data_IF_360637435010
#
_entry.id   IF_360637435010
#
_cell.length_a   1.000
_cell.length_b   1.000
_cell.length_c   1.000
_cell.angle_alpha   90.00
_cell.angle_beta   90.00
_cell.angle_gamma   90.00
#
_symmetry.space_group_name_H-M   'P 1'
#
loop_
_entity.id
_entity.type
_entity.pdbx_description
1 polymer ?
#
# COMPACT_ATOMS: atom_id res chain seq x y z
N UNK A 1 -2.09 -10.40 -4.05
CA UNK A 1 -1.58 -9.65 -4.90
C UNK A 1 -0.75 -10.24 -5.99
N UNK A 2 -0.96 -10.00 -7.85
CA UNK A 2 -0.40 -11.24 -8.57
C UNK A 2 0.45 -10.38 -8.98
N UNK A 3 2.05 -10.56 -9.10
CA UNK A 3 2.96 -9.60 -9.22
C UNK A 3 3.74 -10.08 -10.89
N UNK A 4 3.86 -9.56 -11.84
CA UNK A 4 4.59 -9.53 -12.76
C UNK A 4 5.65 -10.00 -12.93
N UNK A 5 6.42 -10.42 -12.12
CA UNK A 5 8.15 -10.71 -11.50
C UNK A 5 8.69 -10.74 -12.99
N UNK A 6 9.07 -11.42 -13.55
CA UNK A 6 9.48 -11.79 -14.61
C UNK A 6 9.22 -11.43 -16.04
N UNK A 7 9.38 -10.38 -17.03
CA UNK A 7 9.02 -9.51 -18.49
C UNK A 7 9.54 -10.37 -18.99
N UNK A 8 9.24 -10.37 -20.46
CA UNK A 8 9.89 -10.05 -21.74
C UNK A 8 11.13 -9.96 -21.75
N UNK A 9 12.24 -9.99 -21.66
CA UNK A 9 14.05 -9.05 -21.74
C UNK A 9 13.94 -9.01 -20.21
N UNK A 10 13.40 -9.17 -19.49
CA UNK A 10 13.64 -8.40 -18.16
C UNK A 10 13.50 -6.90 -17.70
N UNK A 11 12.74 -6.43 -16.94
CA UNK A 11 12.64 -4.58 -16.76
C UNK A 11 13.89 -4.26 -16.18
N UNK A 12 14.76 -5.40 -15.21
CA UNK A 12 15.64 -4.78 -14.39
C UNK A 12 17.17 -5.87 -15.35
N UNK A 13 17.94 -5.60 -14.63
CA UNK A 13 19.49 -6.37 -15.10
C UNK A 13 19.45 -7.57 -14.00
N UNK A 14 18.87 -7.66 -12.82
CA UNK A 14 18.86 -9.12 -12.28
C UNK A 14 18.30 -10.35 -12.52
N UNK A 15 19.07 -11.04 -12.22
CA UNK A 15 18.09 -12.56 -12.55
C UNK A 15 16.97 -12.81 -11.99
N UNK A 16 16.43 -11.90 -10.96
CA UNK A 16 14.82 -12.35 -11.12
C UNK A 16 14.23 -11.79 -11.67
N UNK A 17 14.60 -10.85 -12.72
CA UNK A 17 14.14 -10.26 -14.02
C UNK A 17 13.58 -11.48 -14.81
N UNK A 18 14.28 -12.88 -14.96
CA UNK A 18 13.57 -13.75 -15.82
C UNK A 18 14.84 -13.88 -17.17
N UNK A 19 15.73 -12.95 -16.78
CA UNK A 19 16.40 -13.07 -17.81
C UNK A 19 17.95 -12.99 -17.35
N UNK A 20 19.07 -14.10 -17.90
CA UNK A 20 20.33 -14.06 -17.63
C UNK A 20 21.39 -12.81 -18.50
N UNK A 21 20.45 -12.11 -18.94
CA UNK A 21 21.27 -11.10 -19.73
C UNK A 21 22.24 -9.73 -19.36
N UNK A 22 21.96 -9.63 -17.79
CA UNK A 22 21.98 -8.44 -16.97
C UNK A 22 21.72 -7.42 -17.93
N UNK A 23 20.94 -7.23 -18.43
CA UNK A 23 20.14 -5.99 -19.17
C UNK A 23 18.47 -5.67 -18.53
N UNK A 24 17.86 -4.43 -18.82
CA UNK A 24 16.62 -4.44 -18.86
C UNK A 24 15.93 -4.04 -20.13
N UNK A 25 15.93 -5.59 -21.31
CA UNK A 25 15.54 -5.63 -22.69
C UNK A 25 13.89 -5.43 -22.58
N UNK A 26 13.11 -5.19 -21.61
CA UNK A 26 11.54 -5.37 -21.93
C UNK A 26 11.69 -3.33 -22.49
N UNK A 27 12.52 -2.67 -21.85
CA UNK A 27 12.62 -0.94 -22.23
C UNK A 27 13.26 -1.07 -23.38
N UNK A 28 12.72 0.10 -24.37
CA UNK A 28 12.86 0.18 -25.59
C UNK A 28 12.56 -0.90 -26.78
N UNK A 29 12.00 -2.12 -26.37
CA UNK A 29 11.76 -2.96 -27.36
C UNK A 29 10.38 -3.23 -27.51
N UNK A 30 9.69 -2.39 -28.53
CA UNK A 30 8.32 -2.66 -29.00
C UNK A 30 7.30 -4.39 -28.65
N UNK A 31 8.18 -5.50 -28.75
CA UNK A 31 7.99 -6.53 -29.04
C UNK A 31 7.68 -7.30 -27.83
N UNK A 32 8.63 -6.79 -26.67
CA UNK A 32 8.24 -7.04 -25.34
C UNK A 32 7.31 -6.22 -24.36
N UNK A 33 7.58 -5.09 -25.11
CA UNK A 33 6.17 -4.12 -24.51
C UNK A 33 4.78 -4.80 -24.74
N UNK A 34 4.15 -5.34 -25.58
CA UNK A 34 3.79 -5.87 -26.42
C UNK A 34 3.09 -6.99 -25.64
N UNK A 35 4.23 -7.60 -25.99
CA UNK A 35 3.81 -9.20 -25.19
C UNK A 35 3.33 -9.27 -23.98
N UNK A 36 4.00 -8.06 -22.95
CA UNK A 36 3.74 -8.26 -21.55
C UNK A 36 2.38 -7.50 -21.51
N UNK A 37 1.72 -6.69 -22.70
CA UNK A 37 0.17 -6.32 -22.29
C UNK A 37 -0.42 -7.50 -22.65
N UNK A 38 -0.28 -8.56 -23.66
CA UNK A 38 -0.81 -9.51 -23.84
C UNK A 38 -0.96 -10.74 -22.64
N UNK A 39 0.02 -10.67 -22.09
CA UNK A 39 0.05 -11.51 -20.44
C UNK A 39 -0.50 -10.55 -19.44
N UNK A 40 -0.97 -9.39 -19.37
CA UNK A 40 -1.60 -8.54 -18.66
C UNK A 40 -3.03 -8.76 -18.72
N UNK A 41 -3.58 -9.06 -20.12
CA UNK A 41 -4.80 -8.94 -20.71
C UNK A 41 -5.14 -10.27 -20.20
N UNK A 42 -4.45 -11.06 -20.13
CA UNK A 42 -4.89 -12.73 -20.17
C UNK A 42 -5.37 -12.53 -18.45
N UNK A 43 -4.46 -12.02 -17.50
CA UNK A 43 -4.51 -12.20 -16.27
C UNK A 43 -5.28 -11.64 -15.40
N UNK A 44 -5.77 -10.22 -16.19
CA UNK A 44 -7.44 -9.56 -15.52
C UNK A 44 -8.37 -10.01 -16.19
N UNK A 45 -8.20 -11.47 -17.53
CA UNK A 45 -9.32 -11.98 -17.67
C UNK A 45 -10.00 -12.97 -16.87
N UNK A 46 -8.77 -13.74 -16.46
CA UNK A 46 -8.78 -14.70 -15.17
C UNK A 46 -9.33 -14.01 -14.05
N UNK A 47 -8.65 -13.24 -13.82
CA UNK A 47 -9.86 -12.57 -12.36
C UNK A 47 -11.05 -12.01 -12.26
N UNK A 48 -11.29 -11.69 -13.57
CA UNK A 48 -12.37 -11.17 -13.80
C UNK A 48 -13.47 -12.52 -13.79
N UNK A 49 -13.04 -13.43 -14.44
CA UNK A 49 -14.27 -14.62 -14.77
C UNK A 49 -13.47 -15.79 -13.28
N UNK A 50 -13.55 -15.01 -12.30
CA UNK A 50 -13.71 -15.63 -10.76
C UNK A 50 -12.79 -16.01 -9.83
N UNK A 51 -11.10 -15.84 -10.54
CA UNK A 51 -10.31 -16.06 -9.37
C UNK A 51 -10.31 -15.17 -8.33
N UNK A 52 -10.79 -15.59 -7.09
CA UNK A 52 -10.84 -15.16 -5.86
C UNK A 52 -9.67 -14.97 -4.78
N UNK A 53 -10.06 -13.99 -4.16
CA UNK A 53 -9.08 -13.60 -3.09
C UNK A 53 -7.69 -12.74 -4.13
N UNK A 54 -7.61 -12.33 -5.25
CA UNK A 54 -7.03 -11.75 -6.55
C UNK A 54 -7.10 -9.90 -4.86
N UNK A 55 -6.10 -9.37 -5.14
CA UNK A 55 -6.17 -7.87 -4.39
C UNK A 55 -5.83 -6.52 -5.57
N UNK A 56 -5.24 -7.19 -6.52
CA UNK A 56 -4.62 -6.23 -7.85
C UNK A 56 -3.99 -7.41 -8.28
N UNK A 57 -3.27 -6.51 -9.68
CA UNK A 57 -2.28 -7.11 -10.60
C UNK A 57 -1.01 -6.22 -10.50
N UNK A 58 -0.07 -6.60 -10.04
CA UNK A 58 1.53 -5.60 -10.05
C UNK A 58 1.94 -5.56 -11.59
N UNK A 59 1.64 -4.59 -12.42
CA UNK A 59 2.24 -4.73 -13.97
C UNK A 59 3.35 -4.80 -14.17
N UNK A 60 4.66 -4.45 -13.34
CA UNK A 60 6.43 -4.33 -13.27
C UNK A 60 6.90 -4.68 -11.84
N UNK A 61 7.75 -5.78 -11.34
CA UNK A 61 7.81 -5.53 -10.09
C UNK A 61 9.01 -5.09 -10.00
N UNK A 62 10.38 -4.68 -10.32
CA UNK A 62 11.32 -3.71 -10.12
C UNK A 62 12.03 -3.36 -11.32
N UNK A 63 11.31 -2.47 -12.12
CA UNK A 63 11.73 -1.61 -13.25
C UNK A 63 13.08 -0.64 -12.55
N UNK A 64 13.99 -0.90 -13.86
CA UNK A 64 15.18 -0.14 -14.02
C UNK A 64 15.06 1.49 -13.68
N UNK A 65 15.52 2.21 -12.76
CA UNK A 65 15.82 3.25 -12.31
C UNK A 65 15.73 4.36 -14.26
N UNK A 66 14.80 6.08 -13.57
CA UNK A 66 14.57 6.15 -15.25
C UNK A 66 14.28 5.15 -16.73
N UNK A 67 14.00 4.01 -16.81
CA UNK A 67 13.39 3.65 -17.74
C UNK A 67 12.24 4.29 -18.99
N UNK A 68 13.36 4.34 -20.43
CA UNK A 68 12.58 5.04 -20.87
C UNK A 68 10.96 5.10 -21.36
N UNK A 69 10.09 5.94 -21.73
CA UNK A 69 8.62 5.87 -21.37
C UNK A 69 7.93 4.95 -20.49
N UNK A 70 8.92 4.56 -19.85
CA UNK A 70 7.93 3.60 -18.33
C UNK A 70 6.77 4.20 -18.12
N UNK A 71 6.37 5.43 -17.83
CA UNK A 71 5.14 5.78 -17.24
C UNK A 71 4.05 5.73 -18.64
N UNK A 72 4.43 5.94 -19.82
CA UNK A 72 3.54 5.58 -20.83
C UNK A 72 3.37 4.06 -20.91
N UNK A 73 4.23 2.96 -20.73
CA UNK A 73 3.63 1.49 -20.83
C UNK A 73 2.82 1.35 -19.10
N UNK A 74 3.03 2.43 -18.08
CA UNK A 74 2.08 1.91 -17.23
C UNK A 74 0.92 2.59 -17.49
N UNK A 75 0.44 3.70 -18.35
CA UNK A 75 -0.73 4.10 -18.83
C UNK A 75 -1.05 2.81 -19.77
N UNK A 76 -0.88 2.39 -20.69
CA UNK A 76 -0.95 1.39 -21.48
C UNK A 76 -1.29 0.01 -20.87
N UNK A 77 -0.65 -0.41 -19.31
CA UNK A 77 -1.29 -1.84 -19.28
C UNK A 77 -2.26 -1.67 -18.31
N UNK A 78 -2.08 0.08 -17.60
CA UNK A 78 -4.11 -0.03 -16.86
C UNK A 78 -4.93 -0.09 -17.81
N UNK A 79 -4.69 0.72 -18.92
CA UNK A 79 -5.79 0.72 -19.96
C UNK A 79 -5.85 -0.74 -20.44
N UNK A 80 -5.05 -1.65 -20.04
CA UNK A 80 -5.27 -2.87 -21.28
C UNK A 80 -6.51 -3.90 -19.71
N UNK A 81 -5.86 -3.83 -18.67
CA UNK A 81 -6.39 -3.90 -17.59
C UNK A 81 -8.16 -3.66 -17.26
N UNK A 82 -7.90 -1.83 -17.28
CA UNK A 82 -9.36 -1.28 -17.33
C UNK A 82 -10.20 -1.30 -18.40
N UNK A 83 -9.59 -2.16 -19.92
CA UNK A 83 -10.67 -2.70 -20.92
C UNK A 83 -11.51 -4.06 -20.02
N UNK A 84 -10.93 -4.96 -19.63
CA UNK A 84 -11.25 -6.08 -19.19
C UNK A 84 -12.09 -5.80 -17.86
N UNK A 85 -11.89 -4.65 -16.81
CA UNK A 85 -12.21 -4.15 -15.68
C UNK A 85 -11.74 -3.45 -15.17
N UNK A 86 -12.39 -2.03 -14.75
CA UNK A 86 -12.06 -1.03 -14.16
C UNK A 86 -11.81 -1.06 -12.35
N UNK A 87 -12.63 -1.86 -11.92
CA UNK A 87 -12.22 -2.37 -10.36
C UNK A 87 -11.20 -3.12 -9.94
N UNK A 88 -10.22 -3.46 -11.15
CA UNK A 88 -9.06 -4.00 -10.21
C UNK A 88 -7.95 -3.24 -10.25
N UNK A 89 -7.44 -2.97 -8.87
CA UNK A 89 -6.82 -2.61 -8.58
C UNK A 89 -5.21 -2.94 -9.50
N UNK A 90 -4.35 -2.02 -9.63
CA UNK A 90 -3.20 -2.12 -10.61
C UNK A 90 -2.23 -1.50 -9.60
N UNK A 91 -1.09 -2.06 -9.30
CA UNK A 91 0.14 -1.95 -8.61
C UNK A 91 1.44 -1.64 -9.66
N UNK A 92 1.79 -0.32 -9.40
CA UNK A 92 3.24 0.05 -10.39
C UNK A 92 4.75 -0.46 -9.26
N UNK A 93 5.53 -0.28 -9.55
CA UNK A 93 6.57 -0.57 -9.59
C UNK A 93 7.49 1.60 -9.80
N UNK A 94 7.87 1.36 -8.13
CA UNK A 94 8.25 3.08 -8.06
C UNK A 94 9.55 3.36 -8.86
N UNK A 95 10.07 2.25 -9.23
CA UNK A 95 11.38 2.02 -10.29
C UNK A 95 12.53 3.05 -9.20
N UNK A 96 12.88 2.62 -8.23
CA UNK A 96 13.46 3.17 -7.00
C UNK A 96 13.04 4.74 -7.02
N UNK A 97 12.15 4.89 -7.72
CA UNK A 97 12.31 6.86 -7.32
C UNK A 97 10.45 6.95 -6.86
N UNK A 98 10.60 6.72 -5.36
CA UNK A 98 8.57 6.84 -5.11
C UNK A 98 8.78 8.21 -4.58
N UNK A 99 9.34 9.44 -5.20
CA UNK A 99 8.92 10.67 -5.11
C UNK A 99 8.67 10.80 -6.77
N UNK A 100 8.63 10.30 -7.38
CA UNK A 100 8.59 10.51 -9.06
C UNK A 100 7.21 9.39 -8.88
N UNK A 101 6.81 8.51 -8.26
CA UNK A 101 5.80 7.72 -8.67
C UNK A 101 4.69 8.12 -8.04
N UNK A 102 5.02 8.78 -7.16
CA UNK A 102 3.73 9.25 -6.55
C UNK A 102 3.61 10.36 -6.80
N UNK A 103 4.17 11.53 -7.47
CA UNK A 103 3.73 12.32 -7.84
C UNK A 103 3.31 12.28 -9.33
N UNK A 104 3.57 11.28 -9.66
CA UNK A 104 2.83 10.69 -11.35
C UNK A 104 1.43 10.12 -10.91
N UNK A 105 1.32 9.77 -10.16
CA UNK A 105 0.09 8.91 -10.00
C UNK A 105 -0.76 9.56 -9.07
N UNK A 106 -0.96 11.08 -8.43
CA UNK A 106 -1.34 12.17 -8.03
C UNK A 106 -1.86 12.85 -9.27
N UNK A 107 -0.70 13.16 -10.40
CA UNK A 107 -1.11 13.74 -11.87
C UNK A 107 -2.26 13.07 -12.78
N UNK A 108 -2.15 11.91 -12.10
CA UNK A 108 -3.17 11.07 -13.26
C UNK A 108 -4.28 11.89 -13.17
N UNK A 109 -4.79 12.02 -14.14
CA UNK A 109 -6.40 12.87 -14.60
C UNK A 109 -7.06 11.92 -15.99
N UNK A 110 -8.11 11.62 -15.91
CA UNK A 110 -8.75 10.65 -17.03
C UNK A 110 -8.31 9.23 -17.36
N UNK A 111 -8.58 8.46 -18.23
CA UNK A 111 -8.19 7.45 -18.48
C UNK A 111 -8.97 5.97 -17.51
N UNK A 112 -8.97 4.92 -17.81
CA UNK A 112 -9.53 3.65 -17.21
C UNK A 112 -9.61 4.10 -15.42
N UNK A 113 -10.65 3.73 -14.63
CA UNK A 113 -10.97 4.61 -13.34
C UNK A 113 -10.34 3.20 -12.45
N UNK A 114 -9.43 2.39 -12.84
CA UNK A 114 -8.53 1.20 -12.14
C UNK A 114 -7.97 2.12 -10.89
N UNK A 115 -7.97 1.59 -9.62
CA UNK A 115 -6.86 1.67 -8.52
C UNK A 115 -5.97 2.06 -8.59
N UNK A 116 -4.75 3.25 -8.59
CA UNK A 116 -3.46 3.22 -8.66
C UNK A 116 -2.71 3.12 -7.35
N UNK A 117 -1.86 1.78 -6.95
CA UNK A 117 -1.33 1.54 -5.88
C UNK A 117 0.05 2.00 -6.12
N UNK A 118 0.91 2.45 -5.48
CA UNK A 118 2.57 2.69 -5.81
C UNK A 118 2.98 1.62 -4.82
N UNK A 119 4.23 0.91 -5.63
CA UNK A 119 4.96 -0.65 -4.80
C UNK A 119 6.50 -0.06 -4.77
N UNK A 120 6.90 0.49 -3.45
CA UNK A 120 8.21 0.41 -3.46
C UNK A 120 8.71 -0.55 -2.14
N UNK A 121 10.32 -1.02 -3.22
CA UNK A 121 10.60 -1.89 -1.94
C UNK A 121 11.63 -0.81 -0.85
N UNK A 122 11.95 -2.01 0.10
CA UNK A 122 12.89 -1.12 1.13
C UNK A 122 13.93 -2.47 1.62
N UNK A 123 15.32 -2.37 1.05
CA UNK A 123 16.30 -2.84 1.56
C UNK A 123 17.43 -1.98 2.58
N UNK A 124 17.96 -2.38 3.10
CA UNK A 124 19.23 -1.78 3.58
C UNK A 124 20.51 -2.90 3.87
N UNK A 125 20.70 -3.37 2.63
CA UNK A 125 21.70 -4.36 2.65
C UNK A 125 22.83 -4.76 1.27
N UNK A 126 22.15 -3.79 0.40
CA UNK A 126 22.74 -3.71 -0.91
C UNK A 126 23.53 -2.30 -1.33
N UNK A 127 23.26 -1.48 -0.57
CA UNK A 127 23.70 0.15 -0.96
C UNK A 127 25.04 0.31 0.21
N UNK A 128 26.21 0.46 -0.68
CA UNK A 128 26.86 1.19 0.30
C UNK A 128 26.92 2.08 1.20
N UNK A 129 26.29 3.04 1.36
CA UNK A 129 25.37 3.76 2.62
C UNK A 129 25.09 2.86 3.40
N UNK A 130 24.48 1.95 3.58
CA UNK A 130 23.83 1.18 4.48
C UNK A 130 25.18 0.39 4.95
N UNK A 131 25.85 -0.64 4.04
CA UNK A 131 27.09 -0.99 4.44
C UNK A 131 28.21 -0.18 5.52
N UNK A 132 28.47 0.92 5.03
CA UNK A 132 29.12 1.61 5.90
C UNK A 132 28.64 1.71 7.30
N UNK A 133 27.27 1.83 7.48
CA UNK A 133 26.98 2.18 8.84
C UNK A 133 26.84 0.86 9.78
N UNK A 134 26.88 1.35 10.98
CA UNK A 134 26.22 0.02 11.92
C UNK A 134 24.70 -0.05 12.20
N UNK A 135 24.55 -0.86 12.51
CA UNK A 135 22.73 -1.47 12.89
C UNK A 135 22.11 -0.75 13.22
N UNK A 136 22.49 0.33 14.76
CA UNK A 136 22.23 0.87 15.74
C UNK A 136 21.43 2.32 14.58
N UNK A 137 22.27 2.65 13.61
CA UNK A 137 22.30 3.81 12.87
C UNK A 137 21.38 3.64 11.68
N UNK A 138 21.07 2.85 11.12
CA UNK A 138 20.23 2.12 10.30
C UNK A 138 18.47 2.04 11.11
N UNK A 139 18.26 1.34 11.85
CA UNK A 139 17.26 1.25 12.80
C UNK A 139 17.11 2.33 13.16
N UNK A 140 17.76 3.62 13.57
CA UNK A 140 17.58 5.07 14.04
C UNK A 140 16.71 5.86 12.48
N UNK A 141 17.05 5.57 11.69
CA UNK A 141 16.34 6.02 10.27
C UNK A 141 15.11 5.48 9.78
N UNK A 142 14.44 4.31 10.19
CA UNK A 142 13.57 3.86 9.71
C UNK A 142 12.17 4.78 10.05
N UNK A 143 12.26 5.98 11.04
CA UNK A 143 11.03 6.63 11.81
C UNK A 143 11.17 7.54 10.28
N UNK A 144 12.07 8.16 9.84
CA UNK A 144 11.99 9.36 8.87
C UNK A 144 11.16 8.73 7.50
N UNK A 145 11.41 7.30 7.16
CA UNK A 145 11.03 6.82 5.77
C UNK A 145 9.75 7.09 5.26
N UNK A 146 9.53 7.21 4.07
CA UNK A 146 8.43 7.44 3.25
C UNK A 146 7.76 8.97 3.59
N UNK A 147 8.27 10.23 4.31
CA UNK A 147 8.28 10.90 4.22
C UNK A 147 7.64 11.68 2.76
N UNK A 148 7.73 11.50 1.49
CA UNK A 148 7.78 11.24 0.19
C UNK A 148 6.29 11.26 -0.16
N UNK A 149 5.37 10.67 1.00
CA UNK A 149 4.24 10.72 0.85
C UNK A 149 3.70 12.32 1.69
N UNK A 150 4.23 13.02 2.42
CA UNK A 150 4.12 13.63 2.92
C UNK A 150 3.55 15.01 2.43
N UNK A 151 2.42 15.44 2.43
CA UNK A 151 1.77 16.51 1.89
C UNK A 151 1.39 15.80 0.56
N UNK A 152 1.13 14.54 -0.22
CA UNK A 152 0.30 13.96 -1.35
C UNK A 152 -1.09 12.92 -1.09
N UNK A 153 -0.65 12.86 0.64
CA UNK A 153 -1.93 11.99 1.20
C UNK A 153 -3.30 12.56 1.37
N UNK A 154 -4.28 12.39 1.53
CA UNK A 154 -5.77 12.91 2.43
C UNK A 154 -5.85 14.43 1.43
N UNK A 155 -6.05 14.52 0.20
CA UNK A 155 -6.98 15.58 -0.45
C UNK A 155 -6.83 15.01 -1.80
N UNK A 156 -7.80 14.11 -2.36
CA UNK A 156 -8.38 13.61 -3.27
C UNK A 156 -9.08 15.08 -4.29
N UNK A 157 -9.46 15.32 -4.05
CA UNK A 157 -10.25 17.01 -4.40
C UNK A 157 -9.04 18.31 -4.88
N UNK A 158 -8.04 18.00 -3.94
CA UNK A 158 -6.97 18.65 -4.85
C UNK A 158 -5.95 18.15 -5.53
N UNK A 159 -5.47 17.41 -5.02
CA UNK A 159 -4.38 15.94 -4.91
C UNK A 159 -4.49 15.01 -6.11
N UNK A 160 -5.44 14.33 -5.84
CA UNK A 160 -5.97 13.23 -6.11
C UNK A 160 -4.84 11.71 -5.54
N UNK A 161 -5.17 10.51 -5.65
CA UNK A 161 -4.54 9.47 -5.07
C UNK A 161 -3.39 9.65 -4.82
N UNK A 162 -2.69 9.48 -3.54
CA UNK A 162 -1.40 8.95 -3.92
C UNK A 162 -1.61 7.53 -2.46
N UNK A 163 -1.11 6.74 -2.59
CA UNK A 163 -0.97 5.24 -1.67
C UNK A 163 0.23 4.34 -2.20
N UNK A 164 0.25 4.11 -1.66
CA UNK A 164 1.98 2.83 -1.64
C UNK A 164 1.09 1.69 -0.99
N UNK A 165 2.27 0.88 -1.13
CA UNK A 165 2.65 -0.52 -0.12
C UNK A 165 4.08 -0.94 -0.12
N UNK A 166 4.36 -1.23 0.78
CA UNK A 166 6.23 -2.07 1.07
C UNK A 166 6.05 -3.28 0.07
N UNK A 167 5.76 -3.78 -0.94
CA UNK A 167 5.95 -4.76 -1.75
C UNK A 167 7.13 -5.83 -1.40
N UNK A 168 8.47 -5.13 -0.85
CA UNK A 168 9.43 -5.65 -0.23
C UNK A 168 10.09 -5.35 0.89
N UNK A 169 10.49 -6.24 2.03
CA UNK A 169 11.42 -5.72 2.51
C UNK A 169 11.56 -6.90 3.42
N UNK A 170 12.69 -6.89 4.30
CA UNK A 170 13.14 -8.00 4.82
C UNK A 170 14.26 -7.41 6.10
N UNK A 171 14.52 -8.54 7.34
CA UNK A 171 15.36 -7.99 8.31
C UNK A 171 16.82 -7.96 8.17
N UNK A 172 17.26 -8.02 7.12
CA UNK A 172 18.89 -8.53 6.75
C UNK A 172 19.19 -6.91 6.43
N UNK A 173 20.47 -7.48 7.25
CA UNK A 173 21.69 -6.11 6.81
C UNK A 173 23.16 -6.79 6.66
N UNK A 174 23.71 -6.13 6.04
CA UNK A 174 25.07 -6.18 5.32
C UNK A 174 26.21 -7.17 6.59
N UNK A 175 27.07 -8.31 5.82
CA UNK A 175 28.19 -8.38 6.91
C UNK A 175 29.02 -7.45 7.05
N UNK A 176 29.04 -6.49 6.22
CA UNK A 176 29.98 -5.39 6.98
C UNK A 176 29.04 -4.43 7.92
N UNK A 177 28.25 -4.35 7.76
CA UNK A 177 27.23 -3.48 9.09
C UNK A 177 27.51 -4.48 10.43
N UNK A 178 27.01 -5.42 10.25
CA UNK A 178 27.10 -6.70 11.36
C UNK A 178 28.60 -6.58 12.26
N UNK A 179 29.23 -6.62 11.13
CA UNK A 179 31.31 -6.38 11.45
C UNK A 179 31.12 -5.69 12.59
N UNK A 180 30.20 -4.71 12.50
CA UNK A 180 30.38 -2.98 13.40
C UNK A 180 30.14 -3.25 14.71
N UNK A 181 29.22 -4.68 15.28
CA UNK A 181 28.83 -4.86 17.13
C UNK A 181 29.39 -6.03 16.94
N UNK A 182 28.88 -6.62 18.35
CA UNK A 182 29.22 -7.95 19.01
C UNK A 182 28.36 -9.02 18.61
N UNK A 183 28.84 -9.98 18.12
CA UNK A 183 27.57 -11.35 17.72
C UNK A 183 26.65 -11.45 18.71
N UNK A 184 26.92 -11.27 20.19
CA UNK A 184 25.80 -11.41 20.65
C UNK A 184 24.88 -10.21 20.83
N UNK A 185 25.20 -9.16 20.43
CA UNK A 185 24.24 -8.12 20.05
C UNK A 185 23.40 -8.39 19.04
N UNK A 186 23.89 -8.85 18.18
CA UNK A 186 22.87 -8.98 16.82
C UNK A 186 21.26 -9.41 16.59
N UNK A 187 20.99 -10.50 17.63
CA UNK A 187 20.18 -10.87 17.87
C UNK A 187 18.96 -9.62 17.98
N UNK A 188 19.38 -9.07 19.35
CA UNK A 188 18.98 -8.05 19.56
C UNK A 188 18.77 -6.73 18.98
N UNK A 189 19.16 -6.53 17.57
CA UNK A 189 19.13 -5.44 16.72
C UNK A 189 18.63 -6.01 15.72
N UNK A 190 18.28 -7.24 15.39
CA UNK A 190 17.51 -7.84 14.23
C UNK A 190 15.98 -7.70 14.60
N UNK A 191 15.81 -7.61 16.09
CA UNK A 191 14.77 -7.45 16.55
C UNK A 191 13.81 -6.36 16.50
N UNK A 192 14.87 -5.50 17.01
CA UNK A 192 15.07 -3.81 17.05
C UNK A 192 14.35 -3.43 15.37
N UNK A 193 15.26 -3.95 14.54
CA UNK A 193 15.26 -3.52 13.17
C UNK A 193 13.99 -3.71 12.68
N UNK A 194 13.26 -5.12 12.91
CA UNK A 194 11.82 -5.76 12.56
C UNK A 194 10.58 -4.92 12.99
N UNK A 195 10.85 -4.72 14.27
CA UNK A 195 9.85 -3.58 14.80
C UNK A 195 9.93 -2.78 14.07
N UNK A 196 11.15 -1.67 14.25
CA UNK A 196 10.74 -0.36 13.70
C UNK A 196 10.56 -0.12 12.15
N UNK A 197 10.62 -1.24 11.32
CA UNK A 197 10.35 -1.43 10.32
C UNK A 197 8.67 -1.38 10.29
N UNK A 198 8.39 -2.81 10.95
CA UNK A 198 6.77 -2.92 10.96
C UNK A 198 6.14 -1.89 11.65
N UNK A 199 6.33 -0.96 12.58
CA UNK A 199 5.81 -0.02 13.37
C UNK A 199 5.59 1.29 12.07
N UNK A 200 6.72 1.52 11.35
CA UNK A 200 6.12 2.22 10.21
C UNK A 200 6.06 1.88 9.11
N UNK A 201 5.97 0.77 8.47
CA UNK A 201 4.86 0.21 7.18
C UNK A 201 3.70 0.19 7.80
N UNK A 202 3.04 -0.06 9.04
CA UNK A 202 1.87 -0.12 9.47
C UNK A 202 1.34 1.24 9.66
N UNK A 203 2.01 2.21 9.56
CA UNK A 203 1.24 3.55 10.11
C UNK A 203 1.24 4.26 8.93
N UNK A 204 2.33 4.17 8.00
CA UNK A 204 2.74 4.96 7.03
C UNK A 204 1.85 4.33 5.24
N UNK A 205 2.01 3.00 5.37
CA UNK A 205 1.74 2.40 3.78
C UNK A 205 0.51 1.56 3.84
N UNK A 206 -0.21 1.77 3.20
CA UNK A 206 -1.70 0.65 2.91
C UNK A 206 -1.50 -0.93 3.35
N UNK A 207 -0.29 -1.21 3.31
CA UNK A 207 -0.04 -2.87 3.40
C UNK A 207 1.73 -3.09 3.60
N UNK A 208 2.11 -4.10 3.96
CA UNK A 208 4.04 -4.69 3.41
C UNK A 208 3.63 -6.21 3.18
N UNK A 209 4.39 -6.17 2.24
CA UNK A 209 4.56 -7.92 2.14
C UNK A 209 6.42 -8.07 2.43
N UNK A 210 6.52 -8.99 3.08
CA UNK A 210 7.44 -9.60 3.73
C UNK A 210 8.51 -9.97 2.87
N UNK A 211 9.78 -10.12 1.91
CA UNK A 211 10.36 -10.48 1.19
C UNK A 211 11.38 -11.62 2.10
N UNK A 212 11.37 -12.94 2.35
CA UNK A 212 10.54 -13.83 1.64
C UNK A 212 9.00 -14.76 2.68
N UNK A 213 8.44 -15.42 2.49
CA UNK A 213 7.34 -16.72 3.34
C UNK A 213 8.72 -17.46 4.32
N UNK A 214 9.22 -18.35 3.28
CA UNK A 214 10.40 -19.09 3.65
C UNK A 214 11.17 -19.24 2.78
N UNK A 215 12.45 -19.81 2.91
CA UNK A 215 13.22 -20.85 2.14
C UNK A 215 12.68 -22.19 1.54
N UNK A 216 12.63 -23.40 0.71
CA UNK A 216 12.44 -24.41 0.30
C UNK A 216 12.77 -25.52 1.10
N UNK A 217 13.89 -24.97 2.02
CA UNK A 217 14.55 -26.48 2.89
C UNK A 217 14.39 -25.43 4.01
N UNK A 218 14.23 -24.36 4.40
CA UNK A 218 14.22 -23.80 5.26
C UNK A 218 13.24 -22.48 5.88
N UNK A 219 13.23 -22.17 6.80
CA UNK A 219 12.23 -20.65 7.54
C UNK A 219 12.86 -19.82 7.04
N UNK A 220 14.27 -19.29 6.43
CA UNK A 220 14.49 -18.85 5.94
C UNK A 220 16.09 -17.58 6.29
N UNK A 221 15.69 -17.80 7.88
CA UNK A 221 16.43 -16.57 8.64
C UNK A 221 16.36 -15.73 8.56
N UNK A 222 16.71 -14.57 8.34
CA UNK A 222 16.46 -13.02 8.26
C UNK A 222 15.80 -12.92 6.94
N UNK A 223 15.99 -13.42 6.10
CA UNK A 223 14.56 -13.34 4.89
C UNK A 223 13.29 -13.86 5.08
N UNK A 224 13.51 -14.76 6.14
CA UNK A 224 12.27 -15.96 6.29
C UNK A 224 11.45 -15.15 7.27
N UNK A 225 9.81 -14.78 6.79
CA UNK A 225 9.03 -14.32 7.43
C UNK A 225 8.48 -15.34 8.23
N UNK A 226 8.47 -16.81 8.05
CA UNK A 226 8.53 -17.66 8.83
C UNK A 226 8.71 -17.25 10.34
N UNK A 227 10.38 -17.58 9.97
CA UNK A 227 11.69 -17.67 10.82
C UNK A 227 11.38 -16.05 11.93
N UNK A 228 11.40 -15.07 11.54
CA UNK A 228 11.17 -13.48 11.96
C UNK A 228 9.81 -13.91 12.41
N UNK A 229 8.88 -14.22 12.31
CA UNK A 229 7.85 -14.34 13.14
C UNK A 229 7.66 -15.00 14.28
N UNK A 230 8.11 -16.06 14.17
CA UNK A 230 8.53 -17.16 15.78
C UNK A 230 9.34 -16.47 16.26
N UNK A 231 10.59 -15.59 16.52
CA UNK A 231 11.40 -14.80 17.01
C UNK A 231 10.68 -13.75 17.39
N UNK A 232 9.73 -13.19 17.40
CA UNK A 232 8.78 -11.97 17.33
C UNK A 232 9.63 -10.48 16.70
N UNK A 233 10.68 -10.75 15.53
CA UNK A 233 10.59 -9.54 15.21
C UNK A 233 9.78 -8.59 14.55
N UNK A 234 8.98 -9.22 13.82
CA UNK A 234 7.88 -9.12 13.19
C UNK A 234 6.24 -9.13 13.66
N UNK A 235 5.82 -8.32 15.04
CA UNK A 235 4.45 -9.05 15.10
C UNK A 235 3.71 -8.36 14.41
N UNK A 236 2.02 -8.96 14.24
CA UNK A 236 1.17 -8.40 13.73
C UNK A 236 0.89 -7.25 14.60
N UNK A 237 -0.06 -6.33 14.07
CA UNK A 237 -0.80 -5.08 14.18
C UNK A 237 -1.74 -5.27 15.48
N UNK A 238 -1.56 -4.03 16.52
CA UNK A 238 -2.30 -4.88 17.75
C UNK A 238 -3.90 -4.86 17.22
N UNK A 239 -4.71 -4.09 16.47
CA UNK A 239 -5.84 -4.59 16.08
C UNK A 239 -6.10 -5.73 15.36
N UNK A 240 -5.17 -6.34 14.79
CA UNK A 240 -5.81 -7.96 14.74
C UNK A 240 -5.48 -9.08 15.25
N UNK A 241 -5.30 -8.42 16.88
CA UNK A 241 -5.13 -9.27 17.78
C UNK A 241 -6.02 -9.16 19.12
N UNK A 242 -6.88 -8.17 18.56
CA UNK A 242 -8.37 -8.52 19.71
C UNK A 242 -9.17 -9.34 19.68
N UNK A 243 -9.63 -9.61 20.77
CA UNK A 243 -10.39 -10.96 20.96
C UNK A 243 -11.57 -10.45 20.04
N UNK A 244 -12.49 -11.46 19.66
CA UNK A 244 -13.50 -11.55 19.00
C UNK A 244 -15.04 -10.43 19.60
N UNK A 245 -14.78 -10.71 21.40
CA UNK A 245 -15.84 -10.09 22.17
C UNK A 245 -15.30 -8.94 22.35
N UNK A 246 -13.78 -8.42 22.11
CA UNK A 246 -13.37 -6.98 22.75
C UNK A 246 -14.24 -6.09 21.48
N UNK A 247 -13.67 -6.80 19.77
CA UNK A 247 -14.62 -5.90 18.89
C UNK A 247 -15.68 -5.86 18.58
N UNK A 248 -16.51 -7.15 19.34
CA UNK A 248 -18.04 -6.68 19.30
C UNK A 248 -18.14 -5.44 20.45
N UNK A 249 -17.84 -6.06 21.45
CA UNK A 249 -18.25 -4.42 22.19
C UNK A 249 -17.99 -3.07 22.26
N UNK A 250 -16.67 -3.04 21.51
CA UNK A 250 -16.17 -1.83 20.43
C UNK A 250 -17.39 -1.33 19.64
N UNK A 251 -17.50 -2.42 18.62
CA UNK A 251 -19.27 -2.21 17.60
C UNK A 251 -19.88 -1.29 18.46
N UNK A 252 -20.47 -1.89 19.38
CA UNK A 252 -21.59 -1.51 20.31
C UNK A 252 -21.58 -0.71 20.73
N UNK A 253 -20.33 -0.13 21.22
CA UNK A 253 -20.19 0.96 21.98
C UNK A 253 -19.72 2.48 21.03
N UNK A 254 -19.40 1.75 20.03
CA UNK A 254 -19.77 2.47 18.68
C UNK A 254 -20.84 3.22 18.30
N UNK A 255 -21.52 2.28 17.90
CA UNK A 255 -22.99 2.60 17.27
C UNK A 255 -23.77 3.24 18.26
N UNK A 256 -23.42 3.15 19.78
CA UNK A 256 -24.27 4.12 20.86
C UNK A 256 -24.31 4.88 20.64
N UNK A 257 -23.01 5.28 20.08
CA UNK A 257 -22.47 7.02 19.93
C UNK A 257 -22.68 7.73 18.51
N UNK A 258 -22.74 6.91 17.61
CA UNK A 258 -22.69 7.64 16.49
C UNK A 258 -23.32 8.61 16.45
N UNK A 259 -24.58 8.49 16.56
CA UNK A 259 -25.63 10.19 16.28
C UNK A 259 -24.79 11.03 17.35
N UNK A 260 -24.39 11.08 18.15
CA UNK A 260 -23.46 12.11 18.72
C UNK A 260 -22.21 12.24 18.28
N UNK A 261 -21.59 11.65 17.98
CA UNK A 261 -19.78 11.57 17.24
C UNK A 261 -20.30 12.43 15.84
N UNK A 262 -21.36 12.02 14.77
CA UNK A 262 -21.38 12.57 14.08
C UNK A 262 -21.91 13.69 14.13
N UNK A 263 -22.66 13.94 15.05
CA UNK A 263 -23.65 15.63 15.11
C UNK A 263 -22.12 17.02 15.69
N UNK A 264 -20.95 16.06 16.81
CA UNK A 264 -20.14 16.97 17.25
C UNK A 264 -19.59 16.90 16.19
N UNK A 265 -18.87 16.06 14.73
CA UNK A 265 -17.76 16.33 13.80
C UNK A 265 -18.65 17.30 12.70
N UNK A 266 -20.08 17.16 12.61
CA UNK A 266 -20.54 18.16 12.20
C UNK A 266 -20.27 19.52 12.32
N UNK A 267 -20.92 19.85 13.87
CA UNK A 267 -20.89 21.06 14.14
C UNK A 267 -19.53 21.50 14.15
N UNK A 268 -18.44 20.76 14.40
CA UNK A 268 -17.01 21.23 14.71
C UNK A 268 -16.36 21.40 13.03
N UNK A 269 -16.79 20.79 12.44
CA UNK A 269 -16.54 21.28 10.65
C UNK A 269 -17.22 22.35 10.07
N UNK A 270 -18.36 22.94 10.29
CA UNK A 270 -19.33 23.78 9.93
C UNK A 270 -18.95 24.78 10.96
N UNK A 271 -18.35 25.09 12.00
CA UNK A 271 -18.14 26.03 12.92
C UNK A 271 -16.80 26.28 12.47
N UNK A 272 -15.66 25.32 12.01
CA UNK A 272 -14.54 26.01 11.87
C UNK A 272 -14.18 26.76 10.05
N UNK A 273 -15.19 26.81 9.34
CA UNK A 273 -15.06 26.72 8.32
C UNK A 273 -16.23 28.31 8.09
N UNK A 274 -17.43 28.31 8.51
CA UNK A 274 -18.02 29.21 8.42
C UNK A 274 -17.29 30.51 9.22
N UNK A 275 -16.20 30.14 10.42
CA UNK A 275 -15.40 31.58 11.00
C UNK A 275 -14.37 31.70 10.01
N UNK A 276 -13.69 30.80 9.32
CA UNK A 276 -12.24 30.84 8.87
C UNK A 276 -12.90 31.69 7.59
N UNK A 277 -13.67 31.70 6.61
CA UNK A 277 -14.48 31.64 5.18
C UNK A 277 -15.69 32.40 5.76
N UNK A 278 -15.69 33.89 6.84
CA UNK A 278 -17.13 34.58 6.95
C UNK A 278 -18.01 34.82 5.66
N UNK A 279 -18.98 34.95 5.77
CA UNK A 279 -19.58 35.29 4.59
C UNK A 279 -19.96 34.16 3.13
N UNK A 280 -19.21 33.38 2.90
CA UNK A 280 -18.88 32.14 2.23
C UNK A 280 -19.90 31.50 2.13
N UNK A 281 -21.02 31.21 1.45
CA UNK A 281 -22.32 29.97 1.56
C UNK A 281 -21.22 28.66 1.14
N UNK A 282 -21.42 27.25 2.04
CA UNK A 282 -20.85 26.25 1.70
C UNK A 282 -21.88 25.16 1.50
N UNK A 283 -21.70 24.03 1.16
CA UNK A 283 -22.47 23.12 1.68
C UNK A 283 -22.25 21.72 2.61
N UNK A 284 -22.12 22.19 3.64
CA UNK A 284 -21.91 21.25 4.90
C UNK A 284 -23.15 20.31 5.15
N UNK A 285 -23.93 20.07 4.45
CA UNK A 285 -24.92 18.56 4.76
C UNK A 285 -23.94 17.36 3.37
N UNK A 286 -23.08 18.08 2.91
CA UNK A 286 -22.15 16.92 2.20
C UNK A 286 -21.25 16.09 3.43
N UNK A 287 -20.46 16.94 4.28
CA UNK A 287 -19.56 16.44 5.38
C UNK A 287 -20.51 15.69 5.98
N UNK A 288 -21.67 15.86 6.50
CA UNK A 288 -22.25 14.61 7.17
C UNK A 288 -22.76 13.31 6.67
N UNK A 289 -22.78 13.73 5.19
CA UNK A 289 -22.89 11.93 4.32
C UNK A 289 -22.17 11.45 4.47
N UNK A 290 -20.38 11.91 3.72
CA UNK A 290 -19.62 11.72 4.15
C UNK A 290 -19.12 11.16 5.20
N UNK A 291 -19.31 11.80 6.54
CA UNK A 291 -19.03 11.19 7.59
C UNK A 291 -19.85 9.83 8.00
N UNK A 292 -21.21 9.92 7.51
CA UNK A 292 -21.92 8.82 7.65
C UNK A 292 -21.72 7.30 7.04
N UNK A 293 -21.19 7.51 5.36
CA UNK A 293 -20.58 6.83 4.56
C UNK A 293 -19.16 6.19 5.30
N UNK A 294 -18.16 6.91 5.43
CA UNK A 294 -17.00 6.85 6.33
C UNK A 294 -17.19 6.17 7.17
N UNK A 295 -18.17 6.13 8.32
CA UNK A 295 -18.53 6.01 9.49
C UNK A 295 -18.83 4.16 9.01
N UNK A 296 -19.56 4.10 8.54
CA UNK A 296 -20.29 3.12 7.87
C UNK A 296 -19.77 1.68 7.40
N UNK A 297 -18.40 2.13 6.66
CA UNK A 297 -17.83 1.44 6.21
C UNK A 297 -15.96 0.90 6.67
N UNK A 298 -16.04 2.03 7.48
CA UNK A 298 -15.08 1.98 9.47
C UNK A 298 -15.53 0.93 9.94
N UNK A 299 -16.49 0.70 10.18
CA UNK A 299 -17.51 -0.45 10.68
C UNK A 299 -17.38 -1.86 10.20
N UNK A 300 -17.65 -1.73 9.18
CA UNK A 300 -17.96 -3.02 8.26
C UNK A 300 -16.64 -3.61 8.40
N UNK A 301 -15.48 -2.82 8.26
CA UNK A 301 -14.10 -3.32 8.26
C UNK A 301 -13.43 -3.62 9.21
N UNK A 302 -13.66 -2.77 10.48
CA UNK A 302 -13.19 -3.34 11.81
C UNK A 302 -14.60 -4.62 12.29
N UNK A 303 -15.82 -4.97 11.97
CA UNK A 303 -16.43 -5.96 12.25
C UNK A 303 -16.40 -7.28 11.01
N UNK A 304 -15.68 -7.26 10.03
CA UNK A 304 -15.14 -8.15 9.09
C UNK A 304 -15.26 -9.51 9.14
N UNK A 305 -14.09 -9.86 10.80
CA UNK A 305 -14.09 -11.14 10.86
C UNK A 305 -14.64 -11.34 11.72
N UNK A 306 -15.16 -10.73 13.01
CA UNK A 306 -16.14 -11.71 13.86
C UNK A 306 -18.04 -11.65 13.28
N UNK A 307 -18.15 -10.69 12.27
CA UNK A 307 -19.15 -11.15 11.22
C UNK A 307 -18.66 -12.33 10.04
N UNK A 308 -17.95 -12.82 10.19
CA UNK A 308 -17.71 -13.95 9.46
C UNK A 308 -17.29 -13.80 7.82
N UNK A 309 -17.14 -12.29 7.62
CA UNK A 309 -16.79 -11.55 6.00
C UNK A 309 -15.77 -12.51 5.63
N UNK A 310 -14.76 -13.04 6.41
CA UNK A 310 -13.47 -13.67 5.82
C UNK A 310 -13.44 -15.38 5.96
N UNK A 311 -14.96 -16.01 6.19
CA UNK A 311 -14.86 -17.27 6.43
C UNK A 311 -14.25 -18.02 7.80
N UNK A 312 -14.77 -19.10 8.38
CA UNK A 312 -14.87 -19.49 9.80
C UNK A 312 -13.49 -19.75 10.36
N UNK A 313 -12.86 -19.68 9.64
CA UNK A 313 -11.32 -19.93 10.02
C UNK A 313 -10.38 -18.61 10.78
N UNK A 314 -11.62 -16.86 10.68
CA UNK A 314 -10.65 -15.74 10.70
C UNK A 314 -11.59 -15.27 11.63
N UNK A 315 -11.50 -15.42 13.36
CA UNK A 315 -12.47 -14.99 14.32
C UNK A 315 -12.06 -13.68 14.87
N UNK A 316 -10.65 -13.76 15.19
CA UNK A 316 -10.62 -12.43 16.00
C UNK A 316 -9.45 -11.55 15.16
N UNK A 317 -9.77 -10.64 15.79
CA UNK A 317 -8.78 -9.13 15.56
C UNK A 317 -10.02 -7.86 14.60
N UNK A 318 -9.68 -7.05 14.46
CA UNK A 318 -10.86 -5.96 14.00
C UNK A 318 -9.93 -5.05 12.78
N UNK A 319 -10.25 -5.99 11.38
CA UNK A 319 -9.63 -4.97 9.92
C UNK A 319 -10.03 -2.89 10.10
N UNK A 320 -8.86 -2.60 9.37
CA UNK A 320 -8.99 -1.38 8.87
C UNK A 320 -8.70 -1.23 7.57
N UNK A 321 -9.62 0.17 7.30
CA UNK A 321 -9.09 0.29 5.53
C UNK A 321 -7.69 0.42 5.34
N UNK A 322 -7.74 -0.38 4.34
CA UNK A 322 -6.14 -0.17 3.54
C UNK A 322 -6.87 0.75 2.36
N UNK A 323 -5.40 1.70 2.25
CA UNK A 323 -5.05 2.58 0.73
C UNK A 323 -6.36 3.58 0.74
N UNK A 324 -6.40 4.12 1.91
CA UNK A 324 -7.64 5.17 2.54
C UNK A 324 -8.18 5.98 1.50
N UNK A 325 -7.33 6.67 0.53
CA UNK A 325 -7.72 7.87 -0.54
C UNK A 325 -8.29 7.20 -1.61
N UNK A 326 -7.62 5.62 -1.74
CA UNK A 326 -8.40 5.28 -3.00
C UNK A 326 -9.99 4.65 -2.66
N UNK A 327 -9.97 3.78 -1.29
CA UNK A 327 -11.35 3.77 -0.63
C UNK A 327 -12.30 4.85 -0.66
N UNK A 328 -12.10 6.41 -0.13
CA UNK A 328 -12.29 7.18 -0.22
C UNK A 328 -12.47 7.77 -1.66
N UNK A 329 -12.12 7.74 -2.78
CA UNK A 329 -11.97 8.41 -4.24
C UNK A 329 -13.06 7.22 -4.71
N UNK A 330 -13.20 6.16 -4.40
CA UNK A 330 -14.16 4.74 -4.89
C UNK A 330 -15.08 5.65 -4.45
N UNK A 331 -15.73 5.87 -3.16
CA UNK A 331 -17.34 5.73 -2.50
C UNK A 331 -17.60 7.37 -3.31
N UNK A 332 -16.19 8.14 -3.39
CA UNK A 332 -16.71 9.73 -4.30
C UNK A 332 -17.27 8.92 -5.43
N UNK A 333 -16.69 8.44 -5.90
CA UNK A 333 -17.71 7.94 -7.58
C UNK A 333 -18.78 7.25 -7.40
N UNK A 334 -18.95 6.43 -6.43
CA UNK A 334 -20.31 5.65 -5.95
C UNK A 334 -21.49 6.23 -5.92
N UNK A 335 -21.03 7.64 -4.75
CA UNK A 335 -21.84 8.67 -4.26
C UNK A 335 -22.24 9.62 -5.50
N UNK A 336 -22.02 10.00 -6.47
CA UNK A 336 -21.81 10.94 -7.35
C UNK A 336 -21.98 12.66 -7.07
N UNK A 337 -21.14 12.16 -5.82
CA UNK A 337 -20.91 13.40 -5.53
C UNK A 337 -20.08 14.41 -6.26
N UNK A 338 -19.80 16.06 -6.51
CA UNK A 338 -19.05 16.65 -7.60
C UNK A 338 -19.07 18.06 -7.24
N UNK A 339 -18.52 19.03 -8.20
CA UNK A 339 -18.81 20.32 -7.99
C UNK A 339 -17.71 20.70 -7.11
N UNK A 340 -17.48 22.48 -7.12
CA UNK A 340 -16.62 22.96 -6.31
C UNK A 340 -16.47 22.28 -4.50
N UNK A 341 -17.57 22.20 -4.14
CA UNK A 341 -18.08 21.75 -2.55
C UNK A 341 -17.48 20.09 -2.25
N UNK A 342 -16.58 19.72 -3.46
CA UNK A 342 -16.47 17.94 -3.21
C UNK A 342 -15.65 17.51 -2.10
N UNK A 343 -15.06 18.42 -1.83
CA UNK A 343 -14.41 18.50 -0.78
C UNK A 343 -14.72 18.19 0.76
N UNK A 344 -15.49 18.94 1.05
CA UNK A 344 -16.80 18.55 2.05
C UNK A 344 -17.11 17.44 2.33
N UNK A 345 -17.34 16.62 1.01
CA UNK A 345 -17.94 15.36 1.59
C UNK A 345 -16.31 13.70 1.66
N UNK A 346 -15.14 14.37 1.32
CA UNK A 346 -14.07 13.69 0.99
C UNK A 346 -13.58 13.61 3.15
#
# INVERSE_FOLDING_TARGET
LIDLHALPGGANGDAHSGSCSGKAELWGKKKNLELTKKVLHAIASEVRNGMGGVVGIQVVNESVYDAPHMYDFYEQAIGVIGNVDQSIPVYISDAWDLGKALSWTNGRRGGPRNPVVVDTHKYYTFDEKDRSRAPQEIIGQIGGELGELDGKEGSLADRGEAQLVIGEWSCVLDGRTWGRVQPQEKDGLVTQFGRAQSQKWQQKAGGSYFWTYKMDWMDGGEWGFAEQTKKGNIPPPPYLTLPSQEVRNRIQAANDRRGELGNSAKQGHEGYWNHTSPGQQFEHWRFGQGWDTGYSDAMKFFGARVDGALGDRVQEGGDKIGCLDIWVKKRLFESGQGGKFVWEWE
#
